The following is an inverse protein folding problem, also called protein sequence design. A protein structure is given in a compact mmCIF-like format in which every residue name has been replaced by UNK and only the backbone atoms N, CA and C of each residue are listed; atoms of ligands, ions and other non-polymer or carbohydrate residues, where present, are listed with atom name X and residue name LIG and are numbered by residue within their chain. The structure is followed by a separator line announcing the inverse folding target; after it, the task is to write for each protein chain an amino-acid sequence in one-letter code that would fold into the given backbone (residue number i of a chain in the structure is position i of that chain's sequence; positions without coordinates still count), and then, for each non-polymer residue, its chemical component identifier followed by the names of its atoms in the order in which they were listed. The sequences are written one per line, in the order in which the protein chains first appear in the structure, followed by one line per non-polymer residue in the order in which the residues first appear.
data_IF_017140191526
#
_entry.id   IF_017140191526
#
_cell.length_a   1.000
_cell.length_b   1.000
_cell.length_c   1.000
_cell.angle_alpha   90.00
_cell.angle_beta   90.00
_cell.angle_gamma   90.00
#
_symmetry.space_group_name_H-M   'P 1'
#
loop_
_entity.id
_entity.type
_entity.pdbx_description
1 polymer ?
#
# COMPACT_ATOMS: atom_id res chain seq x y z
N UNK A 1 -25.25 -21.77 -30.13
CA UNK A 1 -24.25 -20.96 -29.02
C UNK A 1 -24.11 -21.85 -27.64
N UNK A 2 -23.16 -22.55 -28.00
CA UNK A 2 -23.23 -23.69 -26.85
C UNK A 2 -22.74 -22.96 -25.68
N UNK A 3 -23.28 -23.27 -24.45
CA UNK A 3 -23.03 -22.15 -23.52
C UNK A 3 -22.13 -23.82 -22.75
N UNK A 4 -21.06 -22.71 -22.65
CA UNK A 4 -19.92 -23.94 -22.00
C UNK A 4 -20.60 -23.73 -20.29
N UNK A 5 -20.87 -24.90 -20.20
CA UNK A 5 -21.39 -25.23 -18.49
C UNK A 5 -19.70 -25.27 -17.83
N UNK A 6 -19.62 -24.15 -17.24
CA UNK A 6 -18.38 -24.26 -16.66
C UNK A 6 -18.75 -25.74 -15.67
N UNK A 7 -17.67 -26.70 -15.50
CA UNK A 7 -17.10 -27.27 -14.35
C UNK A 7 -16.73 -26.32 -12.84
N UNK A 8 -17.26 -26.41 -11.99
CA UNK A 8 -16.91 -25.10 -10.89
C UNK A 8 -15.67 -25.87 -10.46
N UNK A 9 -14.86 -25.61 -10.68
CA UNK A 9 -12.78 -26.41 -10.30
C UNK A 9 -12.84 -26.37 -9.05
N UNK A 10 -12.37 -28.00 -9.07
CA UNK A 10 -12.51 -28.38 -7.91
C UNK A 10 -10.64 -28.27 -7.05
N UNK A 11 -11.42 -27.15 -6.36
CA UNK A 11 -10.04 -26.56 -5.58
C UNK A 11 -9.25 -27.61 -5.13
N UNK A 12 -8.18 -27.72 -5.28
CA UNK A 12 -7.00 -28.77 -4.38
C UNK A 12 -7.06 -28.05 -3.05
N UNK A 13 -6.79 -29.55 -1.65
CA UNK A 13 -7.08 -29.40 -0.63
C UNK A 13 -5.68 -28.13 -0.44
N UNK A 14 -4.79 -28.24 -1.00
CA UNK A 14 -3.51 -26.95 -0.75
C UNK A 14 -3.27 -26.68 -2.44
N UNK A 15 -3.74 -25.62 -2.97
CA UNK A 15 -3.70 -25.06 -3.89
C UNK A 15 -2.04 -24.21 -4.14
N UNK A 16 -1.57 -24.60 -5.19
CA UNK A 16 -0.58 -23.41 -5.28
C UNK A 16 -0.84 -22.54 -6.10
N UNK A 17 -1.06 -21.14 -5.35
CA UNK A 17 -1.07 -20.00 -6.41
C UNK A 17 0.10 -19.18 -6.86
N UNK A 18 0.32 -18.90 -7.98
CA UNK A 18 1.20 -18.18 -8.71
C UNK A 18 0.65 -16.81 -9.37
N UNK A 19 1.35 -15.66 -9.35
CA UNK A 19 1.28 -14.45 -9.82
C UNK A 19 2.02 -14.45 -10.71
N UNK A 20 1.11 -13.45 -12.31
CA UNK A 20 2.01 -13.67 -13.43
C UNK A 20 1.34 -12.17 -14.19
N UNK A 21 1.75 -11.33 -15.00
CA UNK A 21 0.96 -10.47 -15.69
C UNK A 21 -0.29 -11.23 -16.57
N UNK A 22 -1.50 -10.59 -16.79
CA UNK A 22 -2.33 -10.68 -17.91
C UNK A 22 -1.49 -10.72 -19.82
N UNK A 23 -2.02 -11.32 -20.22
CA UNK A 23 -1.57 -11.74 -21.60
C UNK A 23 -3.16 -12.05 -22.62
N UNK A 24 -2.75 -11.52 -23.81
CA UNK A 24 -3.34 -11.67 -24.55
C UNK A 24 -4.17 -13.25 -24.68
N UNK A 25 -3.53 -14.69 -24.20
CA UNK A 25 -4.04 -15.40 -24.33
C UNK A 25 -5.60 -15.49 -23.31
N UNK A 26 -5.21 -14.61 -21.77
CA UNK A 26 -5.99 -14.65 -21.00
C UNK A 26 -7.92 -13.64 -21.43
N UNK A 27 -7.78 -13.31 -22.63
CA UNK A 27 -8.86 -12.64 -22.98
C UNK A 27 -9.98 -12.56 -22.49
N UNK A 28 -10.56 -14.12 -23.04
CA UNK A 28 -11.78 -14.87 -23.10
C UNK A 28 -12.15 -14.99 -21.63
N UNK A 29 -10.91 -15.80 -20.73
CA UNK A 29 -11.48 -16.11 -19.38
C UNK A 29 -11.69 -14.48 -18.66
N UNK A 30 -10.54 -13.54 -18.56
CA UNK A 30 -10.93 -12.46 -18.10
C UNK A 30 -12.23 -11.80 -18.49
N UNK A 31 -12.85 -11.90 -19.73
CA UNK A 31 -13.76 -11.04 -19.75
C UNK A 31 -15.43 -11.73 -19.37
N UNK A 32 -14.99 -13.53 -19.00
CA UNK A 32 -16.17 -14.23 -18.28
C UNK A 32 -15.78 -13.90 -16.77
N UNK A 33 -14.70 -13.81 -16.36
CA UNK A 33 -14.51 -13.73 -14.63
C UNK A 33 -15.28 -11.98 -15.00
N UNK A 34 -15.00 -11.17 -15.33
CA UNK A 34 -15.56 -9.66 -15.19
C UNK A 34 -16.78 -10.23 -15.41
N UNK A 35 -18.05 -10.51 -15.75
CA UNK A 35 -18.72 -11.31 -16.40
C UNK A 35 -19.50 -11.55 -14.97
N UNK A 36 -18.79 -12.54 -13.96
CA UNK A 36 -19.22 -13.11 -13.04
C UNK A 36 -19.05 -12.67 -12.10
N UNK A 37 -18.18 -11.55 -11.88
CA UNK A 37 -17.47 -11.32 -10.50
C UNK A 37 -18.26 -9.38 -10.28
N UNK A 38 -18.49 -9.16 -11.24
CA UNK A 38 -18.80 -7.64 -11.61
C UNK A 38 -20.40 -7.03 -11.56
N UNK A 39 -21.24 -6.53 -11.35
CA UNK A 39 -22.29 -6.30 -11.76
C UNK A 39 -22.90 -4.95 -12.70
N UNK A 40 -21.13 -4.39 -13.24
CA UNK A 40 -21.23 -3.87 -14.28
C UNK A 40 -20.47 -4.30 -15.32
N UNK A 41 -21.11 -3.68 -16.30
CA UNK A 41 -20.58 -4.20 -17.75
C UNK A 41 -19.09 -3.49 -17.98
N UNK A 42 -18.16 -3.78 -18.58
CA UNK A 42 -16.95 -3.14 -19.06
C UNK A 42 -17.26 -3.31 -21.05
N UNK A 43 -16.71 -2.23 -21.79
CA UNK A 43 -16.35 -2.28 -22.90
C UNK A 43 -15.34 -3.29 -23.35
N UNK A 44 -15.60 -4.25 -24.67
CA UNK A 44 -14.28 -4.92 -25.19
C UNK A 44 -13.16 -4.27 -25.25
N UNK A 45 -12.91 -2.56 -25.83
CA UNK A 45 -12.07 -2.11 -25.85
C UNK A 45 -10.55 -1.96 -24.80
N UNK A 46 -11.64 -2.35 -23.29
CA UNK A 46 -11.33 -1.88 -21.89
C UNK A 46 -10.15 -3.46 -21.71
N UNK A 47 -10.98 -4.78 -22.08
CA UNK A 47 -9.97 -5.96 -21.74
C UNK A 47 -9.17 -6.13 -23.03
N UNK A 48 -9.50 -5.57 -24.53
CA UNK A 48 -8.04 -5.55 -25.37
C UNK A 48 -6.38 -4.54 -24.70
N UNK A 49 -7.46 -3.91 -24.36
CA UNK A 49 -6.22 -3.05 -23.30
C UNK A 49 -5.84 -3.64 -22.46
N UNK A 50 -6.20 -4.23 -21.40
CA UNK A 50 -5.89 -5.00 -20.45
C UNK A 50 -4.81 -6.08 -20.68
N UNK A 51 -5.11 -6.92 -22.17
CA UNK A 51 -4.54 -7.79 -22.10
C UNK A 51 -2.95 -7.74 -23.00
N UNK A 52 -2.98 -6.35 -23.80
CA UNK A 52 -1.96 -6.27 -24.63
C UNK A 52 -1.10 -4.86 -23.88
N UNK A 53 -1.35 -4.27 -22.99
CA UNK A 53 -0.66 -3.80 -21.24
C UNK A 53 -0.70 -2.59 -22.38
N UNK A 54 -1.98 -1.41 -22.45
CA UNK A 54 -2.17 -0.42 -23.29
C UNK A 54 -2.61 0.62 -22.07
N UNK A 55 -1.74 1.33 -21.46
CA UNK A 55 -2.28 2.03 -20.50
C UNK A 55 -2.31 1.75 -19.32
N UNK A 56 -2.62 0.14 -19.27
CA UNK A 56 -3.08 -0.72 -18.34
C UNK A 56 -1.66 -1.62 -17.67
N UNK A 57 -1.52 -1.24 -16.22
CA UNK A 57 -1.01 -2.38 -15.47
C UNK A 57 -1.64 -3.42 -14.84
N UNK A 58 -1.62 -5.16 -15.28
CA UNK A 58 -2.47 -5.91 -14.81
C UNK A 58 -1.64 -7.48 -14.05
N UNK A 59 -1.86 -8.33 -13.17
CA UNK A 59 -1.37 -9.02 -12.75
C UNK A 59 -2.61 -10.24 -12.94
N UNK A 60 -2.63 -11.29 -12.94
CA UNK A 60 -3.78 -12.22 -12.22
C UNK A 60 -2.68 -13.99 -11.70
N UNK A 61 -3.66 -14.07 -11.13
CA UNK A 61 -3.70 -15.49 -10.36
C UNK A 61 -3.84 -16.74 -10.75
N UNK A 62 -3.13 -17.66 -10.78
CA UNK A 62 -3.14 -18.83 -11.48
C UNK A 62 -2.89 -19.89 -10.11
N UNK A 63 -3.62 -21.16 -10.38
CA UNK A 63 -3.26 -22.15 -9.59
C UNK A 63 -3.44 -23.39 -10.36
N UNK A 64 -1.50 -24.06 -9.94
CA UNK A 64 -1.04 -24.22 -10.57
C UNK A 64 -1.21 -26.17 -10.18
N UNK A 65 -1.56 -26.36 -9.05
CA UNK A 65 -2.55 -27.59 -8.69
C UNK A 65 -3.33 -28.19 -9.19
N UNK A 66 -3.62 -27.62 -10.24
CA UNK A 66 -4.97 -28.14 -10.90
C UNK A 66 -5.05 -29.39 -11.91
N UNK A 67 -5.59 -30.19 -11.76
CA UNK A 67 -5.47 -31.47 -12.68
C UNK A 67 -6.14 -31.70 -13.66
N UNK A 68 -7.02 -30.78 -13.94
CA UNK A 68 -7.96 -30.57 -14.99
C UNK A 68 -7.37 -30.27 -16.43
N UNK A 69 -5.96 -29.74 -16.37
CA UNK A 69 -5.44 -28.81 -17.66
C UNK A 69 -5.32 -27.80 -17.89
N UNK A 70 -6.57 -27.39 -16.67
CA UNK A 70 -6.69 -25.41 -16.95
C UNK A 70 -5.30 -24.84 -16.15
N UNK A 71 -4.26 -25.37 -15.55
CA UNK A 71 -3.25 -24.87 -14.41
C UNK A 71 -2.44 -23.76 -14.56
N UNK A 72 -3.10 -22.66 -15.74
CA UNK A 72 -2.57 -21.52 -16.35
C UNK A 72 -3.64 -20.73 -16.76
N UNK A 73 -4.91 -20.97 -16.12
CA UNK A 73 -6.03 -20.29 -16.18
C UNK A 73 -6.45 -19.50 -15.00
N UNK A 74 -6.98 -17.92 -15.47
CA UNK A 74 -6.92 -17.17 -14.55
C UNK A 74 -8.07 -17.73 -13.60
N UNK A 75 -7.66 -17.39 -12.27
CA UNK A 75 -8.72 -17.69 -10.66
C UNK A 75 -8.94 -16.01 -9.89
N UNK A 76 -8.11 -15.45 -10.79
CA UNK A 76 -8.56 -14.39 -9.62
C UNK A 76 -7.29 -12.59 -10.69
N UNK A 77 -7.58 -11.78 -10.36
CA UNK A 77 -6.87 -10.46 -11.32
C UNK A 77 -7.09 -8.86 -10.82
N UNK A 78 -5.90 -8.51 -11.60
CA UNK A 78 -6.51 -6.93 -10.74
C UNK A 78 -5.88 -6.08 -11.92
N UNK A 79 -6.51 -5.02 -12.01
CA UNK A 79 -5.92 -4.11 -13.17
C UNK A 79 -5.96 -2.83 -12.60
N UNK A 80 -5.06 -2.54 -13.39
CA UNK A 80 -4.78 -0.54 -12.48
C UNK A 80 -3.98 0.00 -13.46
N UNK A 81 -4.37 1.23 -13.62
CA UNK A 81 -3.66 2.52 -14.60
C UNK A 81 -3.01 3.59 -13.49
N UNK A 82 -1.80 4.08 -13.96
CA UNK A 82 -1.24 5.03 -13.78
C UNK A 82 -2.02 6.71 -14.15
N UNK A 83 -2.09 7.37 -13.29
CA UNK A 83 -3.03 9.01 -13.69
C UNK A 83 -2.25 9.97 -13.17
N UNK A 84 -2.06 10.92 -13.99
CA UNK A 84 -1.85 12.38 -13.08
C UNK A 84 -2.35 12.69 -11.61
N UNK A 85 -1.65 13.31 -11.16
CA UNK A 85 -2.42 13.61 -9.69
C UNK A 85 -2.74 14.89 -9.78
N UNK A 86 -2.62 16.01 -11.03
CA UNK A 86 -3.53 17.02 -11.21
C UNK A 86 -4.72 16.54 -11.94
N UNK A 87 -4.75 15.79 -12.89
CA UNK A 87 -6.13 15.56 -13.60
C UNK A 87 -6.88 13.93 -12.56
N UNK A 88 -6.81 14.11 -11.59
CA UNK A 88 -7.18 13.08 -10.52
C UNK A 88 -8.50 13.61 -9.64
N UNK A 89 -9.39 12.99 -9.29
CA UNK A 89 -10.60 13.24 -8.41
C UNK A 89 -10.12 13.56 -7.10
N UNK A 90 -8.89 12.77 -6.57
CA UNK A 90 -8.89 12.53 -5.27
C UNK A 90 -7.27 13.98 -5.04
N UNK A 91 -7.36 15.29 -5.96
CA UNK A 91 -6.19 15.65 -5.67
C UNK A 91 -6.73 16.41 -3.97
N UNK A 92 -7.82 16.34 -3.94
CA UNK A 92 -8.25 17.41 -2.85
C UNK A 92 -7.89 16.34 -1.52
N UNK A 93 -7.05 15.19 -1.85
CA UNK A 93 -6.97 14.29 -0.62
C UNK A 93 -5.66 14.44 -0.50
N UNK A 94 -4.94 14.51 -1.81
CA UNK A 94 -3.40 14.80 -1.29
C UNK A 94 -2.46 16.04 -1.47
N UNK A 95 -1.80 16.16 -0.34
CA UNK A 95 -0.29 17.11 0.09
C UNK A 95 0.38 16.57 -1.14
N UNK A 96 0.00 16.91 -2.63
CA UNK A 96 1.23 16.75 -3.67
C UNK A 96 1.61 18.44 -3.90
N UNK A 97 3.01 18.29 -4.69
CA UNK A 97 4.10 19.37 -4.74
C UNK A 97 3.29 20.31 -6.26
N UNK A 98 2.96 21.30 -5.92
CA UNK A 98 1.99 21.93 -7.04
C UNK A 98 3.15 22.56 -8.27
N UNK A 99 4.25 22.60 -8.10
CA UNK A 99 5.24 23.08 -8.49
C UNK A 99 5.86 21.48 -9.62
N UNK A 100 5.19 20.13 -9.14
CA UNK A 100 5.93 19.33 -10.10
C UNK A 100 4.70 18.58 -10.74
N UNK A 101 4.35 18.72 -11.98
CA UNK A 101 3.57 18.54 -12.96
C UNK A 101 3.96 16.72 -13.19
N UNK A 102 4.74 16.07 -12.81
CA UNK A 102 5.36 14.27 -12.93
C UNK A 102 4.64 13.67 -11.89
N UNK A 103 3.77 14.10 -10.71
CA UNK A 103 3.13 13.49 -10.12
C UNK A 103 2.22 12.40 -10.14
N UNK A 104 2.21 11.38 -9.91
CA UNK A 104 1.58 10.73 -10.70
C UNK A 104 0.57 9.65 -9.07
N UNK A 105 -0.18 8.77 -9.58
CA UNK A 105 -1.43 8.14 -8.47
C UNK A 105 -1.53 6.65 -9.60
N UNK A 106 -1.88 5.48 -8.83
CA UNK A 106 -2.30 4.08 -9.39
C UNK A 106 -3.45 3.96 -9.43
N UNK A 107 -4.86 3.95 -10.29
CA UNK A 107 -5.97 3.44 -10.05
C UNK A 107 -6.30 2.56 -10.45
N UNK A 108 -6.48 1.64 -9.15
CA UNK A 108 -6.96 0.47 -9.08
C UNK A 108 -8.92 0.22 -9.96
N UNK A 109 -8.45 -0.33 -11.02
CA UNK A 109 -10.15 -0.40 -12.08
C UNK A 109 -10.90 -1.45 -11.51
N UNK A 110 -10.08 -2.99 -11.52
CA UNK A 110 -10.88 -3.82 -10.96
C UNK A 110 -10.11 -4.94 -10.21
N UNK A 111 -10.65 -5.57 -9.53
CA UNK A 111 -10.21 -6.57 -8.49
C UNK A 111 -10.89 -7.43 -8.42
N UNK A 112 -11.07 -8.71 -9.44
CA UNK A 112 -11.72 -9.94 -8.82
C UNK A 112 -10.99 -11.74 -8.40
N UNK A 113 -11.69 -12.30 -7.96
CA UNK A 113 -11.35 -13.60 -7.82
C UNK A 113 -12.55 -14.65 -7.33
N UNK A 114 -12.33 -15.39 -8.60
CA UNK A 114 -13.62 -16.60 -8.79
C UNK A 114 -13.67 -17.38 -7.10
N UNK A 115 -15.21 -17.29 -7.38
CA UNK A 115 -15.57 -17.89 -5.92
C UNK A 115 -15.14 -18.77 -5.26
N UNK A 116 -14.85 -19.70 -5.33
CA UNK A 116 -14.18 -21.21 -4.71
C UNK A 116 -12.62 -20.96 -4.33
N UNK A 117 -12.15 -19.70 -5.05
CA UNK A 117 -10.51 -19.48 -4.53
C UNK A 117 -10.63 -18.40 -3.84
N UNK A 118 -12.13 -17.92 -3.00
CA UNK A 118 -11.98 -16.71 -2.31
C UNK A 118 -11.66 -17.04 -1.21
N UNK A 119 -11.27 -16.08 0.22
CA UNK A 119 -10.82 -16.07 1.59
C UNK A 119 -9.44 -16.98 1.11
N UNK A 120 -8.67 -17.64 0.01
CA UNK A 120 -7.50 -17.90 0.39
C UNK A 120 -6.02 -16.93 0.68
N UNK A 121 -6.55 -15.41 0.64
CA UNK A 121 -5.76 -14.53 0.39
C UNK A 121 -4.91 -13.91 -0.82
N UNK A 122 -5.69 -14.66 -2.37
CA UNK A 122 -4.99 -13.99 -3.54
C UNK A 122 -5.56 -12.82 -3.83
N UNK A 123 -6.91 -11.80 -3.21
CA UNK A 123 -7.04 -10.70 -3.45
C UNK A 123 -5.88 -9.66 -2.88
N UNK A 124 -5.44 -10.05 -1.63
CA UNK A 124 -4.63 -9.23 -0.62
C UNK A 124 -3.38 -9.34 -1.14
N UNK A 125 -2.50 -10.25 -1.62
CA UNK A 125 -1.83 -10.36 -2.46
C UNK A 125 -1.57 -9.93 -3.80
N UNK A 126 -2.38 -9.97 -5.10
CA UNK A 126 -2.83 -9.50 -6.12
C UNK A 126 -2.41 -7.51 -5.46
N UNK A 127 -3.58 -7.07 -4.41
CA UNK A 127 -3.26 -5.71 -4.10
C UNK A 127 -1.90 -5.68 -3.66
N UNK A 128 -1.24 -5.82 -3.15
CA UNK A 128 0.25 -6.33 -3.07
C UNK A 128 1.30 -5.95 -3.87
N UNK A 129 0.63 -6.96 -5.33
CA UNK A 129 1.44 -6.33 -6.22
C UNK A 129 1.38 -4.96 -6.95
N UNK A 130 0.19 -4.55 -6.96
CA UNK A 130 -0.15 -3.16 -6.89
C UNK A 130 0.23 -1.98 -6.38
N UNK A 131 0.60 -2.44 -4.48
CA UNK A 131 1.51 -1.65 -4.36
C UNK A 131 3.03 -1.70 -4.12
N UNK A 132 3.53 -3.03 -4.21
CA UNK A 132 4.68 -3.08 -4.63
C UNK A 132 5.06 -2.35 -6.17
N UNK A 133 4.44 -2.26 -7.27
CA UNK A 133 4.64 -1.51 -8.18
C UNK A 133 4.82 0.19 -8.06
N UNK A 134 3.36 0.56 -7.70
CA UNK A 134 3.11 2.02 -7.10
C UNK A 134 4.45 2.70 -6.44
N UNK A 135 4.96 1.64 -5.34
CA UNK A 135 6.04 2.09 -4.66
C UNK A 135 7.28 1.93 -5.11
N UNK A 136 7.63 1.36 -6.22
CA UNK A 136 8.48 1.31 -7.63
C UNK A 136 8.77 2.81 -8.05
N UNK A 137 7.33 3.75 -8.51
CA UNK A 137 7.81 4.46 -9.19
C UNK A 137 7.86 5.68 -8.25
N UNK A 138 8.74 6.52 -8.54
CA UNK A 138 9.21 7.46 -7.19
C UNK A 138 8.40 8.55 -7.46
N UNK A 139 7.84 8.86 -8.73
CA UNK A 139 6.54 10.40 -8.77
C UNK A 139 5.23 9.66 -8.45
N UNK A 140 5.31 8.64 -8.09
CA UNK A 140 3.81 7.92 -7.41
C UNK A 140 3.42 8.05 -6.33
N UNK A 141 2.48 8.92 -5.72
CA UNK A 141 2.19 9.63 -4.27
C UNK A 141 0.90 8.41 -4.22
N UNK A 142 -0.03 7.79 -4.46
CA UNK A 142 -0.68 7.10 -3.77
C UNK A 142 -1.88 6.41 -4.92
N UNK A 143 -1.99 4.62 -4.31
CA UNK A 143 -3.00 4.18 -4.62
C UNK A 143 -4.12 4.75 -4.70
N UNK A 144 -5.15 4.41 -5.36
CA UNK A 144 -6.40 4.39 -5.10
C UNK A 144 -7.81 3.87 -5.72
N UNK A 145 -8.89 3.32 -5.24
CA UNK A 145 -10.24 3.08 -6.35
C UNK A 145 -11.39 3.29 -5.39
N UNK A 146 -12.86 2.89 -6.09
CA UNK A 146 -13.69 2.62 -5.77
C UNK A 146 -14.43 1.53 -5.36
N UNK A 147 -14.84 1.12 -4.36
CA UNK A 147 -15.83 -0.27 -4.12
C UNK A 147 -17.32 0.44 -3.83
N UNK A 148 -18.48 -0.13 -4.50
CA UNK A 148 -19.65 0.25 -4.54
C UNK A 148 -20.41 -0.18 -2.72
N UNK A 149 -21.42 0.65 -2.24
CA UNK A 149 -21.28 0.49 -0.68
C UNK A 149 -21.59 -0.46 0.09
N UNK A 150 -22.56 -1.23 -0.47
CA UNK A 150 -22.99 -2.83 -0.15
C UNK A 150 -21.79 -4.01 -0.40
N UNK A 151 -20.16 -3.88 -0.83
CA UNK A 151 -19.51 -4.72 -0.88
C UNK A 151 -19.03 -4.69 0.69
N UNK A 152 -19.49 -5.22 0.96
CA UNK A 152 -18.90 -5.11 2.46
C UNK A 152 -17.54 -6.06 2.54
N UNK A 153 -17.39 -7.12 2.33
CA UNK A 153 -16.03 -8.15 2.23
C UNK A 153 -14.67 -7.39 1.32
N UNK A 154 -15.20 -6.61 0.08
CA UNK A 154 -14.21 -5.55 -0.33
C UNK A 154 -13.92 -4.37 0.72
N UNK A 155 -14.67 -3.77 1.38
CA UNK A 155 -14.37 -2.95 2.24
C UNK A 155 -13.65 -3.18 3.13
N UNK A 156 -13.78 -4.17 4.00
CA UNK A 156 -12.90 -4.95 5.10
C UNK A 156 -11.23 -5.62 4.58
N UNK A 157 -11.29 -5.92 2.90
CA UNK A 157 -10.08 -5.82 2.58
C UNK A 157 -9.28 -4.74 2.58
N UNK A 158 -10.01 -3.56 2.06
CA UNK A 158 -9.24 -2.47 1.82
C UNK A 158 -8.89 -2.26 3.22
N UNK A 159 -10.03 -2.03 4.02
CA UNK A 159 -9.28 -1.71 5.79
C UNK A 159 -8.18 -2.54 5.96
N UNK A 160 -8.16 -3.34 6.13
CA UNK A 160 -6.98 -4.99 6.28
C UNK A 160 -5.77 -4.27 5.86
N UNK A 161 -5.84 -4.07 4.26
CA UNK A 161 -4.86 -3.46 3.59
C UNK A 161 -4.29 -1.89 4.10
N UNK A 162 -4.97 -1.33 4.71
CA UNK A 162 -4.24 -0.11 5.62
C UNK A 162 -5.32 1.27 4.37
N UNK A 163 -5.71 1.33 3.38
CA UNK A 163 -6.51 1.36 2.18
C UNK A 163 -7.16 2.51 3.50
N UNK A 164 -7.82 4.34 3.26
CA UNK A 164 -8.12 5.03 4.25
C UNK A 164 -9.60 4.82 2.99
N UNK A 165 -10.83 4.99 4.01
CA UNK A 165 -11.80 5.38 3.39
C UNK A 165 -12.21 6.92 3.48
N UNK A 166 -11.89 7.70 2.20
CA UNK A 166 -11.71 9.41 2.00
C UNK A 166 -12.96 10.13 1.57
N UNK A 167 -14.32 9.40 1.08
CA UNK A 167 -15.03 9.88 0.44
C UNK A 167 -16.09 8.78 0.57
N UNK A 168 -17.74 9.16 0.57
CA UNK A 168 -18.52 8.50 0.26
C UNK A 168 -18.89 9.53 -1.10
N UNK A 169 -19.24 8.91 -2.08
CA UNK A 169 -19.58 9.33 -3.44
C UNK A 169 -21.27 9.40 -3.59
N UNK A 170 -21.95 9.73 -3.43
CA UNK A 170 -23.68 9.26 -3.28
C UNK A 170 -24.14 8.74 -4.73
N UNK A 171 -24.47 8.15 -5.36
CA UNK A 171 -25.23 7.70 -6.93
C UNK A 171 -24.34 7.05 -7.88
N UNK A 172 -23.20 7.09 -7.16
CA UNK A 172 -21.97 6.56 -8.38
C UNK A 172 -21.94 5.63 -9.17
N UNK A 173 -22.70 4.56 -8.68
CA UNK A 173 -22.56 3.55 -9.92
C UNK A 173 -24.73 3.28 -10.14
N UNK A 174 -24.58 3.27 -11.35
CA UNK A 174 -26.52 2.91 -11.93
C UNK A 174 -26.34 1.63 -12.06
N UNK A 175 -26.55 0.59 -11.63
CA UNK A 175 -26.94 -0.83 -11.63
C UNK A 175 -28.17 -1.37 -12.09
N UNK A 176 -28.38 -1.66 -13.37
CA UNK A 176 -29.72 -2.29 -13.86
C UNK A 176 -31.06 -0.76 -13.42
N UNK A 177 -31.19 0.33 -13.43
CA UNK A 177 -31.38 1.44 -13.31
C UNK A 177 -31.80 1.66 -11.58
N UNK A 178 -30.92 1.32 -11.22
CA UNK A 178 -30.71 1.75 -9.55
C UNK A 178 -29.41 2.19 -9.29
N UNK A 179 -29.95 3.35 -8.14
CA UNK A 179 -28.56 4.02 -8.19
C UNK A 179 -27.76 3.45 -6.84
N UNK A 180 -26.88 3.19 -6.51
CA UNK A 180 -25.85 3.00 -5.77
C UNK A 180 -24.50 3.77 -5.39
N UNK A 181 -24.31 3.93 -4.11
CA UNK A 181 -22.97 4.50 -3.27
C UNK A 181 -21.91 4.27 -3.46
N UNK A 182 -20.97 4.85 -3.65
CA UNK A 182 -19.54 4.29 -3.74
C UNK A 182 -18.82 4.88 -2.27
N UNK A 183 -17.68 4.14 -1.77
CA UNK A 183 -16.76 4.47 -1.02
C UNK A 183 -15.14 4.69 -2.04
N UNK A 184 -14.74 6.16 -2.21
CA UNK A 184 -13.21 6.41 -2.42
C UNK A 184 -12.05 5.79 -1.18
N UNK A 185 -11.58 4.78 -1.47
CA UNK A 185 -10.01 4.38 -0.53
C UNK A 185 -8.86 4.78 -1.01
N UNK A 186 -8.00 4.95 -0.34
CA UNK A 186 -6.70 5.87 -0.52
C UNK A 186 -5.80 5.15 0.08
N UNK A 187 -4.69 4.41 -0.59
CA UNK A 187 -3.37 4.21 0.10
C UNK A 187 -2.08 4.99 -0.46
N UNK A 188 -1.45 6.09 0.85
CA UNK A 188 -0.01 6.60 0.19
C UNK A 188 1.13 6.23 0.31
N UNK A 189 1.71 6.42 -0.47
CA UNK A 189 3.31 5.74 -1.13
C UNK A 189 3.99 6.70 -1.30
N UNK A 190 5.02 6.38 -1.11
CA UNK A 190 6.62 7.68 -1.43
C UNK A 190 6.45 8.88 -0.79
N UNK A 191 5.90 8.81 0.22
CA UNK A 191 5.89 10.31 1.11
C UNK A 191 4.40 11.00 0.58
N UNK A 192 3.57 10.83 -0.10
CA UNK A 192 2.45 11.00 -0.54
C UNK A 192 1.21 10.85 0.96
N UNK A 193 0.85 11.94 0.96
CA UNK A 193 -0.25 12.37 2.57
C UNK A 193 -1.76 12.61 2.62
N UNK A 194 -2.27 12.72 2.92
CA UNK A 194 -3.35 13.01 3.00
C UNK A 194 -3.05 14.78 3.37
N UNK A 195 -3.62 15.69 3.08
CA UNK A 195 -3.87 16.74 3.33
C UNK A 195 -4.12 17.00 4.87
N UNK A 196 -3.10 17.44 5.89
CA UNK A 196 -3.21 17.69 7.07
C UNK A 196 -4.39 19.40 7.53
N UNK A 197 -5.13 18.54 8.16
CA UNK A 197 -5.71 19.95 8.77
C UNK A 197 -4.79 20.91 9.52
N UNK A 198 -5.03 22.28 9.55
CA UNK A 198 -3.84 23.08 10.08
C UNK A 198 -3.62 22.33 12.12
N UNK A 199 -4.89 21.99 12.76
CA UNK A 199 -4.89 21.65 13.53
C UNK A 199 -3.87 19.81 13.74
N UNK A 200 -3.83 19.11 12.75
CA UNK A 200 -3.04 18.15 13.12
C UNK A 200 -1.67 18.38 13.05
N UNK A 201 -1.05 19.62 11.63
CA UNK A 201 0.12 20.12 12.17
C UNK A 201 0.46 20.70 13.41
N UNK A 202 -0.31 21.17 14.05
CA UNK A 202 -0.05 22.09 15.49
C UNK A 202 -0.09 20.99 16.68
N UNK A 203 -0.78 19.42 16.04
CA UNK A 203 -0.61 18.54 17.20
C UNK A 203 0.79 17.63 16.90
N UNK A 204 1.04 18.16 15.47
CA UNK A 204 2.79 17.34 15.81
C UNK A 204 3.69 18.07 15.91
N UNK A 205 3.94 19.67 15.71
CA UNK A 205 4.30 20.12 16.03
C UNK A 205 4.63 20.01 17.77
N UNK A 206 3.40 20.69 18.46
CA UNK A 206 2.94 20.39 19.83
C UNK A 206 3.88 18.97 20.57
N UNK A 207 3.91 18.15 19.94
CA UNK A 207 4.25 16.58 20.31
C UNK A 207 6.00 16.81 20.14
N UNK A 208 6.66 17.29 19.24
CA UNK A 208 8.07 17.90 18.48
C UNK A 208 8.53 18.44 19.81
N UNK A 209 7.62 19.55 19.88
CA UNK A 209 7.79 20.63 21.10
C UNK A 209 7.83 20.37 22.39
N UNK A 210 7.13 19.24 23.17
CA UNK A 210 7.07 18.25 24.20
C UNK A 210 8.41 17.53 24.60
N UNK A 211 8.97 16.58 23.29
CA UNK A 211 9.57 16.01 23.12
C UNK A 211 11.03 16.06 23.42
N UNK A 212 11.32 17.75 22.85
CA UNK A 212 12.63 19.13 23.18
C UNK A 212 12.03 19.37 24.28
N UNK A 213 11.58 19.97 24.72
CA UNK A 213 11.20 20.29 26.16
C UNK A 213 11.71 19.10 27.20
N UNK A 214 11.21 17.93 26.87
CA UNK A 214 11.63 16.58 27.88
C UNK A 214 13.22 16.54 27.99
N UNK A 215 13.60 16.67 26.44
CA UNK A 215 15.00 16.41 26.58
C UNK A 215 15.53 17.21 27.12
N UNK A 216 15.41 18.35 26.67
CA UNK A 216 15.97 19.71 27.70
C UNK A 216 15.72 19.42 29.06
N UNK A 217 14.68 19.40 29.75
CA UNK A 217 14.41 18.72 31.16
C UNK A 217 15.47 17.86 31.61
N UNK A 218 16.05 16.53 31.04
CA UNK A 218 16.09 15.32 31.23
C UNK A 218 18.05 15.86 30.88
N UNK A 219 18.52 16.77 30.47
CA UNK A 219 19.64 17.87 30.20
C UNK A 219 20.40 18.03 31.70
N UNK A 220 19.04 19.23 31.88
CA UNK A 220 19.23 19.78 33.28
C UNK A 220 19.11 19.29 34.48
N UNK A 221 18.72 18.27 34.47
CA UNK A 221 18.64 17.21 35.63
C UNK A 221 20.21 16.40 35.41
N UNK A 222 20.65 16.07 34.88
CA UNK A 222 21.88 15.65 34.86
C UNK A 222 23.03 16.46 35.09
N UNK A 223 22.88 17.86 34.84
CA UNK A 223 23.73 19.11 35.07
C UNK A 223 23.97 19.50 36.47
N UNK A 224 22.57 19.21 37.54
CA UNK A 224 22.47 19.12 38.23
C UNK A 224 22.81 18.55 39.30
N UNK A 225 22.92 17.29 39.30
CA UNK A 225 23.45 15.93 39.87
C UNK A 225 25.05 16.19 39.57
N UNK A 226 25.68 17.09 39.13
CA UNK A 226 26.68 17.22 38.52
C UNK A 226 27.52 18.88 39.16
N UNK A 227 26.96 18.98 40.31
CA UNK A 227 27.17 20.26 40.76
C UNK A 227 27.96 19.83 42.42
N UNK A 228 29.53 20.55 42.28
CA UNK A 228 30.42 19.73 43.44
C UNK A 228 30.03 20.43 44.44
N UNK A 229 29.94 19.40 45.64
CA UNK A 229 29.85 19.96 46.89
C UNK A 229 30.38 20.14 47.48
N UNK A 230 30.43 21.84 48.41
CA UNK A 230 31.49 22.76 48.18
C UNK A 230 32.60 21.42 49.52
N UNK A 231 33.88 22.07 49.45
CA UNK A 231 34.98 21.40 50.58
C UNK A 231 34.89 21.89 51.60
N UNK A 232 34.36 21.51 52.37
CA UNK A 232 34.90 21.59 53.99
C UNK A 232 36.87 21.81 53.91
N UNK A 233 37.35 23.11 54.61
CA UNK A 233 38.41 22.95 54.58
C UNK A 233 39.07 22.02 55.83
N UNK A 234 40.35 21.33 55.28
CA UNK A 234 41.07 20.93 56.56
C UNK A 234 42.70 21.20 55.15
N UNK A 235 43.70 21.20 56.42
CA UNK A 235 44.85 21.27 56.21
C UNK A 235 45.67 19.98 55.78
N UNK A 236 46.38 20.29 54.53
CA UNK A 236 48.31 20.23 54.22
C UNK A 236 48.57 19.15 54.39
N UNK A 237 48.36 18.02 53.09
CA UNK A 237 49.91 18.10 52.85
C UNK A 237 50.54 17.47 51.64
N UNK A 238 51.17 18.00 50.74
CA UNK A 238 52.17 17.35 49.72
C UNK A 238 52.46 15.62 49.13
N UNK A 239 52.40 15.19 48.20
CA UNK A 239 53.97 14.53 47.22
C UNK A 239 53.51 13.62 46.20
N UNK A 240 53.73 14.21 44.99
CA UNK A 240 54.24 13.78 44.09
C UNK A 240 53.67 11.81 43.77
N UNK A 241 53.78 11.24 42.46
CA UNK A 241 54.42 11.30 41.71
C UNK A 241 53.71 10.46 40.25
N UNK A 242 53.98 10.45 38.52
CA UNK A 242 54.33 9.95 37.71
C UNK A 242 53.16 9.09 37.53
N UNK A 243 52.37 9.64 35.76
CA UNK A 243 52.71 9.24 34.23
C UNK A 243 53.14 8.04 34.29
N UNK A 244 51.80 7.27 33.02
CA UNK A 244 52.49 7.06 31.54
C UNK A 244 51.00 6.20 31.14
N UNK A 245 50.74 6.63 29.71
CA UNK A 245 50.99 6.32 28.92
C UNK A 245 50.00 4.99 28.82
N UNK A 246 50.30 4.19 27.52
CA UNK A 246 49.67 4.65 26.06
C UNK A 246 48.31 3.46 25.56
N UNK A 247 47.11 4.02 24.81
CA UNK A 247 47.29 3.61 23.49
C UNK A 247 47.32 2.32 23.05
N UNK A 248 46.13 1.79 22.12
CA UNK A 248 46.20 1.42 20.84
C UNK A 248 45.00 0.95 20.38
N UNK A 249 44.63 1.22 19.37
CA UNK A 249 43.54 0.76 18.28
C UNK A 249 43.39 -0.59 17.81
N UNK A 250 41.96 -1.02 17.65
CA UNK A 250 42.01 -1.58 16.41
C UNK A 250 40.58 -1.25 15.87
N UNK A 251 40.12 -1.86 14.56
CA UNK A 251 38.60 -1.93 14.00
C UNK A 251 38.19 -3.25 13.92
N UNK A 252 36.66 -3.50 13.65
CA UNK A 252 36.14 -4.31 12.28
C UNK A 252 35.32 -3.80 12.05
N UNK A 253 34.58 -4.30 10.87
CA UNK A 253 33.17 -4.37 9.92
C UNK A 253 32.45 -5.53 9.95
N UNK A 254 31.04 -5.31 9.72
CA UNK A 254 30.32 -6.09 9.55
C UNK A 254 29.01 -5.26 8.73
N UNK A 255 28.40 -5.98 7.47
CA UNK A 255 27.00 -6.16 6.49
C UNK A 255 27.09 -7.20 6.36
N UNK A 256 25.13 -6.92 6.64
CA UNK A 256 24.38 -8.20 6.85
C UNK A 256 23.26 -7.74 5.04
N UNK A 257 23.01 -8.96 4.60
CA UNK A 257 21.73 -8.97 2.75
C UNK A 257 20.80 -9.80 3.77
N UNK A 258 19.39 -9.67 3.24
CA UNK A 258 18.41 -10.06 3.28
C UNK A 258 18.17 -10.52 1.76
#
# INVERSE_FOLDING_TARGET
MEKYSMVIPKVASNPTICYRPIRPSDLAILEQLHADVFPIRYESEFFQNVVNARDIVSWGAVDRSRSDGCSDELIGFVTARIVLAKESEIGDFLSYDSSRSDQTLVYILTLGVVETYRNLGIAASLIGEVIKYASSIQSCLAIYLHVISYNNPAIHLYKKMSFKCVRRLHGFYLINGQHYDSYLFVYYVNGGRSPCSPLELLKVAATYMRSGLRSVAARLRRNEEKMPRWPKCKETRCLITTQCRRNLTTECSECSCV
#
